data_IF_947910651245
#
_entry.id   IF_947910651245
#
_cell.length_a   1.000
_cell.length_b   1.000
_cell.length_c   1.000
_cell.angle_alpha   90.00
_cell.angle_beta   90.00
_cell.angle_gamma   90.00
#
_symmetry.space_group_name_H-M   'P 1'
#
loop_
_entity.id
_entity.type
_entity.pdbx_description
1 polymer ?
#
# COMPACT_ATOMS: atom_id res chain seq x y z
N UNK A 1 -42.18 19.07 -48.07
CA UNK A 1 -42.23 18.29 -46.96
C UNK A 1 -41.76 18.09 -46.17
N UNK A 2 -41.88 19.00 -44.85
CA UNK A 2 -40.79 19.32 -43.37
C UNK A 2 -40.97 17.96 -42.91
N UNK A 3 -39.97 17.15 -42.23
CA UNK A 3 -40.21 16.22 -41.58
C UNK A 3 -39.67 16.60 -39.97
N UNK A 4 -40.59 16.73 -39.25
CA UNK A 4 -40.03 17.06 -37.94
C UNK A 4 -39.26 15.57 -37.21
N UNK A 5 -38.70 15.95 -36.02
CA UNK A 5 -37.47 15.57 -35.60
C UNK A 5 -38.28 15.20 -34.10
N UNK A 6 -38.62 14.04 -33.29
CA UNK A 6 -39.00 14.17 -31.99
C UNK A 6 -38.08 14.69 -31.28
N UNK A 7 -37.98 15.63 -30.23
CA UNK A 7 -37.49 15.90 -29.31
C UNK A 7 -37.57 14.97 -28.04
N UNK A 8 -36.52 14.05 -27.78
CA UNK A 8 -35.99 13.68 -26.59
C UNK A 8 -36.23 14.29 -25.25
N UNK A 9 -36.36 14.54 -24.27
CA UNK A 9 -36.33 15.06 -23.13
C UNK A 9 -35.34 14.47 -21.96
N UNK A 10 -34.40 14.69 -21.23
CA UNK A 10 -33.71 14.05 -20.62
C UNK A 10 -34.23 13.70 -19.63
N UNK A 11 -34.27 12.53 -19.32
CA UNK A 11 -35.08 12.15 -17.38
C UNK A 11 -33.79 12.12 -16.32
N UNK A 12 -34.70 13.39 -15.68
CA UNK A 12 -33.43 13.90 -14.57
C UNK A 12 -33.22 11.72 -13.66
N UNK A 13 -32.16 11.63 -13.52
CA UNK A 13 -31.49 10.95 -12.68
C UNK A 13 -32.11 11.47 -11.05
N UNK A 14 -33.09 10.94 -10.23
CA UNK A 14 -33.07 11.25 -9.11
C UNK A 14 -32.10 9.59 -8.21
N UNK A 15 -30.99 10.59 -8.18
CA UNK A 15 -29.84 9.84 -7.32
C UNK A 15 -30.57 9.42 -5.97
N UNK A 16 -31.20 8.76 -5.35
CA UNK A 16 -31.29 7.82 -4.31
C UNK A 16 -30.00 7.88 -3.67
N UNK A 17 -29.99 8.67 -2.86
CA UNK A 17 -28.87 8.98 -1.66
C UNK A 17 -28.85 8.03 -0.51
N UNK A 18 -28.91 6.89 -0.27
CA UNK A 18 -28.73 5.81 0.71
C UNK A 18 -27.60 6.47 1.34
N UNK A 19 -27.65 6.76 2.62
CA UNK A 19 -26.97 7.59 3.30
C UNK A 19 -26.52 5.64 4.07
N UNK A 20 -25.37 4.92 3.29
CA UNK A 20 -24.71 3.93 3.68
C UNK A 20 -23.68 4.58 5.37
N UNK A 21 -24.41 4.32 6.33
CA UNK A 21 -23.56 4.34 7.35
C UNK A 21 -22.51 3.66 6.91
N UNK A 22 -20.97 4.33 6.70
CA UNK A 22 -19.85 3.59 6.31
C UNK A 22 -19.73 2.51 7.76
N UNK A 23 -19.31 1.06 7.36
CA UNK A 23 -19.39 -0.18 8.41
C UNK A 23 -17.87 0.41 9.19
N UNK A 24 -17.80 0.29 10.11
CA UNK A 24 -16.49 0.08 10.57
C UNK A 24 -15.16 -0.80 10.19
N UNK A 25 -14.46 -0.43 10.04
CA UNK A 25 -13.36 -0.68 9.36
C UNK A 25 -12.77 -2.40 10.11
N UNK A 26 -13.03 -2.67 11.01
CA UNK A 26 -12.89 -4.12 11.79
C UNK A 26 -13.79 -4.80 11.08
N UNK A 27 -15.11 -4.61 10.93
CA UNK A 27 -16.26 -5.32 10.40
C UNK A 27 -15.51 -6.27 9.12
N UNK A 28 -14.80 -4.94 8.41
CA UNK A 28 -14.73 -5.23 6.90
C UNK A 28 -13.32 -5.86 6.59
N UNK A 29 -12.59 -5.93 7.71
CA UNK A 29 -11.07 -5.98 7.51
C UNK A 29 -11.23 -7.80 8.36
N UNK A 30 -11.71 -8.07 9.23
CA UNK A 30 -12.47 -9.72 9.36
C UNK A 30 -13.13 -10.28 8.94
N UNK A 31 -14.38 -9.78 7.98
CA UNK A 31 -15.28 -9.73 7.40
C UNK A 31 -15.32 -10.83 5.95
N UNK A 32 -15.96 -10.53 5.16
CA UNK A 32 -16.34 -11.54 3.76
C UNK A 32 -14.74 -11.48 2.66
N UNK A 33 -14.62 -9.93 2.88
CA UNK A 33 -13.98 -9.57 1.51
C UNK A 33 -12.43 -9.59 2.63
N UNK A 34 -12.10 -8.98 3.88
CA UNK A 34 -10.94 -9.12 4.29
C UNK A 34 -10.07 -7.34 4.00
N UNK A 35 -10.87 -6.91 3.46
CA UNK A 35 -10.76 -5.42 3.26
C UNK A 35 -11.22 -4.62 3.23
N UNK A 36 -11.04 -3.43 3.63
CA UNK A 36 -11.74 -1.70 3.53
C UNK A 36 -11.34 -0.86 2.81
N UNK A 37 -11.37 0.22 2.04
CA UNK A 37 -11.01 1.73 1.78
C UNK A 37 -11.33 2.41 2.79
N UNK A 38 -9.99 3.55 2.54
CA UNK A 38 -10.31 4.83 3.35
C UNK A 38 -9.60 5.94 2.36
N UNK A 39 -9.56 6.97 2.88
CA UNK A 39 -8.83 8.24 1.86
C UNK A 39 -8.55 8.85 2.85
N UNK A 40 -7.21 9.70 2.60
CA UNK A 40 -6.49 10.92 3.36
C UNK A 40 -6.72 12.32 2.91
N UNK A 41 -7.12 13.29 3.16
CA UNK A 41 -7.07 14.75 2.43
C UNK A 41 -6.16 15.04 1.78
N UNK A 42 -6.52 16.03 0.44
CA UNK A 42 -4.96 16.42 -0.64
C UNK A 42 -4.21 17.08 0.81
N UNK A 43 -4.72 17.60 1.94
CA UNK A 43 -3.74 18.42 2.56
C UNK A 43 -2.31 17.52 3.38
N UNK A 44 -3.09 16.23 3.79
CA UNK A 44 -2.30 15.11 4.14
C UNK A 44 -1.54 14.61 2.96
N UNK A 45 -1.75 14.35 1.98
CA UNK A 45 -1.25 13.70 0.76
C UNK A 45 -0.20 14.65 0.77
N UNK A 46 -0.37 16.21 0.48
CA UNK A 46 0.67 16.52 0.00
C UNK A 46 2.11 16.34 1.19
N UNK A 47 1.73 16.48 2.37
CA UNK A 47 2.81 16.02 3.33
C UNK A 47 3.05 15.33 3.20
N UNK A 48 2.93 14.07 3.25
CA UNK A 48 3.03 12.80 2.91
C UNK A 48 4.17 12.85 1.88
N UNK A 49 3.80 12.78 0.79
CA UNK A 49 4.40 13.23 -0.31
C UNK A 49 6.34 14.38 -0.19
N UNK A 50 5.42 15.14 0.40
CA UNK A 50 7.26 16.02 1.47
C UNK A 50 8.15 15.55 1.84
N UNK A 51 7.45 14.48 3.00
CA UNK A 51 8.66 14.09 3.59
C UNK A 51 9.13 12.67 3.22
N UNK A 52 8.22 11.87 1.94
CA UNK A 52 8.96 10.95 1.17
C UNK A 52 10.00 11.40 0.01
N UNK A 53 9.80 12.73 -0.60
CA UNK A 53 10.50 13.74 -1.49
C UNK A 53 11.43 14.02 -0.83
N UNK A 54 11.50 14.34 0.39
CA UNK A 54 12.46 15.40 1.08
C UNK A 54 13.83 13.67 1.25
N UNK A 55 13.26 12.61 2.49
CA UNK A 55 13.72 11.37 2.53
C UNK A 55 14.88 10.30 1.13
N UNK A 56 14.10 10.74 0.02
CA UNK A 56 14.56 10.94 -1.22
C UNK A 56 16.07 11.47 -1.88
N UNK A 57 15.64 12.59 -1.70
CA UNK A 57 16.61 13.60 -2.16
C UNK A 57 17.82 13.61 -1.26
N UNK A 58 17.41 13.33 -0.16
CA UNK A 58 18.36 13.51 1.21
C UNK A 58 19.62 12.33 0.74
N UNK A 59 18.62 11.00 0.55
CA UNK A 59 19.29 9.98 0.01
C UNK A 59 19.85 10.06 -1.55
N UNK A 60 19.61 10.89 -1.92
CA UNK A 60 20.48 10.60 -3.42
C UNK A 60 21.58 11.37 -3.17
N UNK A 61 21.65 12.46 -2.32
CA UNK A 61 22.63 13.66 -2.13
C UNK A 61 24.39 12.62 -1.09
N UNK A 62 23.57 11.68 -0.66
CA UNK A 62 24.73 10.96 0.37
C UNK A 62 25.21 9.81 -0.69
N UNK A 63 24.10 9.47 -1.27
CA UNK A 63 25.13 8.28 -2.17
C UNK A 63 25.31 8.52 -4.23
N UNK A 64 24.82 9.35 -4.51
CA UNK A 64 24.74 9.85 -6.19
C UNK A 64 25.09 11.25 -5.86
N UNK A 65 25.34 12.20 -5.54
CA UNK A 65 25.65 13.74 -5.34
C UNK A 65 25.53 14.43 -6.46
N UNK A 66 26.32 13.29 -7.96
CA UNK A 66 26.43 14.44 -9.08
C UNK A 66 24.69 14.35 -9.73
N UNK A 67 24.24 13.54 -9.40
CA UNK A 67 23.27 13.72 -9.84
C UNK A 67 21.76 14.22 -9.25
N UNK A 68 21.85 14.85 -8.39
CA UNK A 68 20.67 15.37 -7.44
C UNK A 68 19.67 15.95 -8.24
N UNK A 69 20.65 16.73 -8.41
CA UNK A 69 20.08 18.50 -9.76
C UNK A 69 19.04 17.63 -10.83
N UNK A 70 19.27 16.32 -10.72
CA UNK A 70 18.51 15.78 -12.59
C UNK A 70 17.08 15.54 -11.85
N UNK A 71 17.04 14.41 -10.67
CA UNK A 71 15.83 14.26 -9.56
C UNK A 71 15.39 15.42 -8.72
N UNK A 72 16.02 16.28 -8.56
CA UNK A 72 16.07 17.45 -8.38
C UNK A 72 14.27 18.00 -9.01
N UNK A 73 14.53 17.99 -10.17
CA UNK A 73 13.69 18.92 -11.56
C UNK A 73 12.73 17.68 -11.60
N UNK A 74 12.78 16.69 -11.45
CA UNK A 74 11.33 15.83 -11.47
C UNK A 74 10.43 15.55 -10.45
N UNK A 75 9.35 15.25 -10.43
CA UNK A 75 8.52 14.93 -9.08
C UNK A 75 8.91 12.73 -9.05
N UNK A 76 8.71 12.54 -8.03
CA UNK A 76 8.76 11.05 -8.19
C UNK A 76 7.66 10.20 -8.65
N UNK A 77 6.57 10.43 -9.47
CA UNK A 77 6.02 9.73 -10.60
C UNK A 77 6.92 9.52 -11.74
N UNK A 78 7.85 10.37 -11.94
CA UNK A 78 8.33 10.38 -13.03
C UNK A 78 10.01 10.18 -12.85
N UNK A 79 10.18 9.72 -11.67
CA UNK A 79 11.36 8.87 -10.91
C UNK A 79 12.21 8.10 -12.11
N UNK A 80 11.51 7.24 -12.82
CA UNK A 80 12.04 6.35 -14.22
C UNK A 80 12.17 7.01 -15.09
N UNK A 81 12.46 8.35 -15.52
CA UNK A 81 12.88 9.44 -16.30
C UNK A 81 14.38 9.68 -16.31
N UNK A 82 14.91 9.18 -15.01
CA UNK A 82 15.83 9.80 -14.66
C UNK A 82 16.48 8.52 -13.89
N UNK A 83 16.08 7.29 -13.99
CA UNK A 83 16.39 6.26 -12.78
C UNK A 83 17.50 5.36 -13.29
N UNK A 84 17.87 5.77 -14.69
CA UNK A 84 19.08 5.07 -15.48
C UNK A 84 20.26 5.72 -15.06
N UNK A 85 20.31 6.97 -14.21
CA UNK A 85 21.79 7.22 -13.52
C UNK A 85 21.86 7.10 -12.28
N UNK A 86 21.73 6.01 -11.74
CA UNK A 86 21.91 5.11 -10.68
C UNK A 86 21.15 3.60 -10.22
N UNK A 87 21.93 2.82 -9.70
CA UNK A 87 21.31 1.62 -9.59
C UNK A 87 20.10 1.61 -8.83
N UNK A 88 19.24 1.48 -8.96
CA UNK A 88 17.65 1.29 -8.48
C UNK A 88 18.03 0.48 -6.95
N UNK A 89 18.38 -0.51 -7.26
CA UNK A 89 18.31 -2.13 -6.29
C UNK A 89 19.37 -1.58 -5.00
N UNK A 90 20.96 -1.18 -5.57
CA UNK A 90 21.39 -0.86 -4.31
C UNK A 90 21.47 1.13 -3.80
N UNK A 91 20.29 1.79 -4.13
CA UNK A 91 20.33 3.14 -3.96
C UNK A 91 19.01 3.03 -2.84
N UNK A 92 18.41 1.89 -3.13
CA UNK A 92 16.83 1.68 -2.28
C UNK A 92 16.67 0.55 -1.75
N UNK A 93 17.13 0.24 -1.11
CA UNK A 93 17.36 -1.33 0.08
C UNK A 93 15.89 -0.87 0.82
N UNK A 94 15.31 -1.45 1.28
CA UNK A 94 14.29 -1.92 1.95
C UNK A 94 14.39 -0.28 3.09
N UNK A 95 16.01 -0.61 4.05
CA UNK A 95 15.68 -0.32 5.10
C UNK A 95 15.82 1.42 4.25
N UNK A 96 16.70 1.70 3.32
CA UNK A 96 16.42 3.22 3.21
C UNK A 96 15.29 3.95 3.04
N UNK A 97 14.22 2.76 2.81
CA UNK A 97 13.06 4.01 2.15
C UNK A 97 12.03 3.68 3.73
N UNK A 98 12.10 3.49 4.27
CA UNK A 98 11.36 3.42 5.88
C UNK A 98 11.56 4.99 6.33
N UNK A 99 10.69 5.40 6.59
CA UNK A 99 10.28 7.29 7.05
C UNK A 99 10.92 7.31 8.19
N UNK A 100 11.57 8.58 8.46
CA UNK A 100 12.39 8.46 9.79
C UNK A 100 11.19 8.94 10.93
N UNK A 101 11.73 8.94 12.34
CA UNK A 101 10.66 9.11 13.28
C UNK A 101 9.98 10.18 13.26
N UNK A 102 10.40 11.42 12.84
CA UNK A 102 9.55 12.48 12.87
C UNK A 102 8.56 12.87 11.39
N UNK A 103 8.51 11.93 10.58
CA UNK A 103 7.81 11.77 9.54
C UNK A 103 6.71 11.03 9.79
N UNK A 104 7.25 9.50 10.43
CA UNK A 104 5.91 9.04 11.02
C UNK A 104 4.85 9.83 12.46
N UNK A 105 5.87 10.66 13.32
CA UNK A 105 5.15 11.38 14.23
C UNK A 105 4.16 12.30 13.63
N UNK A 106 4.46 12.89 12.69
CA UNK A 106 3.60 13.53 11.65
C UNK A 106 2.65 12.93 11.23
N UNK A 107 3.07 11.48 10.41
CA UNK A 107 1.40 10.46 9.92
C UNK A 107 0.61 10.31 10.68
N UNK A 108 1.01 9.99 11.80
CA UNK A 108 0.22 9.84 13.42
C UNK A 108 -0.55 11.03 13.42
N UNK A 109 -0.31 12.07 13.32
CA UNK A 109 -0.85 13.12 13.58
C UNK A 109 -2.34 13.29 12.58
N UNK A 110 -2.19 12.90 11.84
CA UNK A 110 -2.80 12.88 10.45
C UNK A 110 -4.47 12.66 11.07
N UNK A 111 -6.03 13.10 10.11
CA UNK A 111 -6.88 12.70 10.77
C UNK A 111 -7.06 11.13 10.31
N UNK A 112 -6.66 10.66 9.34
CA UNK A 112 -6.68 9.50 8.98
C UNK A 112 -6.44 7.98 9.90
N UNK A 113 -4.92 8.47 10.65
CA UNK A 113 -4.51 7.83 11.52
C UNK A 113 -5.28 8.10 12.96
N UNK A 114 -6.13 9.09 13.11
CA UNK A 114 -7.31 9.54 14.69
C UNK A 114 -8.35 8.60 14.59
N UNK A 115 -8.51 8.33 13.12
CA UNK A 115 -10.02 7.79 12.73
C UNK A 115 -9.39 5.95 12.68
N UNK A 116 -8.33 5.21 12.56
CA UNK A 116 -7.96 4.23 12.67
C UNK A 116 -8.00 4.07 14.33
N UNK A 117 -7.57 4.68 15.02
CA UNK A 117 -7.30 4.96 16.64
C UNK A 117 -8.99 4.84 16.90
N UNK A 118 -9.79 5.16 16.69
CA UNK A 118 -11.16 5.63 17.13
C UNK A 118 -11.74 4.23 16.67
N UNK A 119 -11.59 3.57 15.88
CA UNK A 119 -11.79 2.44 15.54
C UNK A 119 -11.33 0.74 16.00
N UNK A 120 -10.03 0.66 15.93
CA UNK A 120 -9.04 -0.34 16.46
C UNK A 120 -8.63 0.14 18.15
N UNK A 121 -8.68 1.20 18.76
CA UNK A 121 -8.49 1.52 20.20
C UNK A 121 -6.86 1.97 20.08
N UNK A 122 -6.34 1.76 20.65
CA UNK A 122 -4.87 1.81 21.05
C UNK A 122 -3.81 1.31 19.83
N UNK A 123 -2.92 1.94 18.82
CA UNK A 123 -2.23 1.44 17.84
C UNK A 123 -0.98 1.41 17.87
N UNK A 124 0.21 0.42 17.85
CA UNK A 124 1.37 0.52 17.57
C UNK A 124 1.45 -0.22 15.77
N UNK A 125 2.70 0.67 15.62
CA UNK A 125 2.91 0.63 14.03
C UNK A 125 4.18 -0.55 14.52
N UNK A 126 4.36 -1.54 13.42
CA UNK A 126 5.44 -2.36 13.59
C UNK A 126 6.63 -1.55 13.35
N UNK A 127 7.86 -2.08 13.86
CA UNK A 127 9.38 -2.05 13.92
C UNK A 127 9.93 -2.95 13.09
N UNK A 128 9.60 -3.38 11.70
CA UNK A 128 9.61 -4.57 11.01
C UNK A 128 11.18 -4.86 10.58
N UNK A 129 11.90 -3.75 10.92
CA UNK A 129 13.30 -3.40 10.57
C UNK A 129 14.39 -3.38 11.27
N UNK A 130 13.95 -3.72 12.37
CA UNK A 130 14.30 -3.47 13.80
C UNK A 130 15.31 -2.15 14.57
N UNK A 131 14.81 -0.77 13.88
CA UNK A 131 15.11 0.41 13.72
C UNK A 131 15.06 0.43 15.20
N UNK A 132 14.25 0.09 16.23
CA UNK A 132 13.98 0.65 17.44
C UNK A 132 12.97 1.68 17.25
N UNK A 133 12.62 2.23 16.19
CA UNK A 133 10.99 3.04 15.80
C UNK A 133 9.74 2.51 14.94
N UNK A 134 8.93 2.98 15.06
CA UNK A 134 7.69 2.58 14.31
C UNK A 134 8.50 2.15 12.69
N UNK A 135 7.81 1.27 11.73
CA UNK A 135 8.40 1.31 10.27
C UNK A 135 7.05 1.68 9.82
N UNK A 136 7.28 2.91 8.63
CA UNK A 136 6.32 3.19 7.43
C UNK A 136 7.23 3.09 6.38
N UNK A 137 6.59 2.03 5.20
CA UNK A 137 8.19 2.09 4.39
C UNK A 137 7.12 2.74 3.26
N UNK A 138 8.25 3.37 2.47
CA UNK A 138 7.58 3.61 0.89
C UNK A 138 8.32 2.68 0.03
N UNK A 139 7.64 2.44 -1.23
CA UNK A 139 8.04 2.29 -2.58
C UNK A 139 7.66 3.10 -3.58
N UNK A 140 8.88 2.48 -4.50
CA UNK A 140 8.93 2.90 -5.87
C UNK A 140 8.55 1.81 -6.86
N UNK A 141 8.04 1.42 -8.09
CA UNK A 141 7.60 0.61 -8.75
C UNK A 141 7.51 1.75 -10.36
N UNK A 142 8.76 1.00 -10.74
CA UNK A 142 8.93 1.86 -12.06
C UNK A 142 8.09 1.09 -13.56
N UNK A 143 7.67 2.18 -14.14
CA UNK A 143 7.02 1.31 -15.48
C UNK A 143 7.95 0.10 -16.17
N UNK A 144 7.28 -0.82 -16.37
CA UNK A 144 7.75 -2.34 -17.20
C UNK A 144 8.93 -2.72 -16.76
N UNK A 145 9.39 -2.18 -15.10
CA UNK A 145 10.23 -2.74 -13.96
C UNK A 145 9.60 -4.07 -13.42
N UNK A 146 11.03 -5.00 -13.41
CA UNK A 146 10.78 -6.35 -12.10
C UNK A 146 10.67 -5.35 -10.34
N UNK A 147 10.11 -4.41 -10.27
CA UNK A 147 9.94 -3.59 -8.70
C UNK A 147 8.78 -4.26 -7.90
N UNK A 148 7.99 -5.19 -8.34
CA UNK A 148 6.42 -5.74 -7.88
C UNK A 148 7.03 -7.11 -7.06
N UNK A 149 6.60 -7.18 -5.85
CA UNK A 149 7.04 -8.36 -5.47
C UNK A 149 5.66 -9.58 -5.63
N UNK A 150 6.33 -10.66 -5.19
CA UNK A 150 5.24 -11.79 -5.32
C UNK A 150 3.94 -11.76 -4.44
N UNK A 151 2.93 -12.76 -5.45
CA UNK A 151 1.78 -12.70 -4.05
C UNK A 151 2.15 -13.45 -3.11
N UNK A 152 1.64 -12.79 -1.98
CA UNK A 152 1.63 -13.72 -0.29
C UNK A 152 0.83 -13.17 0.16
N UNK A 153 0.64 -13.55 1.69
CA UNK A 153 0.07 -13.09 2.64
C UNK A 153 0.98 -12.71 3.66
N UNK A 154 0.99 -11.63 4.38
CA UNK A 154 1.55 -10.85 5.25
C UNK A 154 2.55 -11.67 6.68
N UNK A 155 1.20 -12.40 7.17
CA UNK A 155 1.27 -13.43 8.08
C UNK A 155 2.33 -14.71 7.66
N UNK A 156 2.70 -15.31 6.67
CA UNK A 156 3.65 -15.96 6.11
C UNK A 156 5.38 -15.87 6.43
N UNK A 157 5.26 -14.26 6.68
CA UNK A 157 6.59 -13.85 6.73
C UNK A 157 7.09 -13.78 8.19
N UNK A 158 6.12 -14.28 8.89
CA UNK A 158 6.57 -14.25 10.74
C UNK A 158 7.03 -15.70 10.82
N UNK A 159 6.42 -16.83 9.83
CA UNK A 159 7.43 -18.38 9.55
C UNK A 159 8.64 -18.14 8.96
N UNK A 160 8.37 -17.68 7.77
CA UNK A 160 9.90 -17.33 7.48
C UNK A 160 11.14 -16.55 8.04
N UNK A 161 10.71 -15.76 8.41
CA UNK A 161 11.55 -14.39 9.39
C UNK A 161 11.08 -14.78 10.47
N UNK A 162 11.55 -15.69 11.35
CA UNK A 162 11.09 -15.74 12.99
C UNK A 162 12.24 -14.73 14.01
N UNK A 163 12.82 -13.57 13.39
CA UNK A 163 13.45 -12.71 13.76
C UNK A 163 12.22 -11.30 14.12
N UNK A 164 11.14 -11.57 13.10
CA UNK A 164 10.07 -10.49 13.34
C UNK A 164 8.89 -11.24 14.36
N UNK A 165 8.62 -10.12 15.24
CA UNK A 165 8.57 -10.27 16.20
C UNK A 165 6.52 -9.90 16.48
N UNK A 166 5.63 -11.32 16.67
CA UNK A 166 4.59 -10.84 17.14
C UNK A 166 4.37 -10.14 18.48
N UNK A 167 3.40 -9.05 18.92
CA UNK A 167 3.44 -8.63 19.69
C UNK A 167 2.38 -9.20 20.37
N UNK A 168 2.45 -10.02 21.57
CA UNK A 168 1.45 -10.97 22.46
C UNK A 168 0.05 -9.99 22.96
N UNK A 169 -1.05 -10.27 22.74
CA UNK A 169 -2.34 -9.83 22.82
C UNK A 169 -2.56 -8.97 22.05
N UNK A 170 -1.75 -9.10 20.83
CA UNK A 170 -2.38 -7.67 19.85
C UNK A 170 -2.67 -8.55 18.18
N UNK A 171 -3.58 -8.14 17.08
CA UNK A 171 -3.15 -8.84 15.85
C UNK A 171 -2.80 -7.92 14.76
N UNK A 172 -1.72 -8.17 14.09
CA UNK A 172 -1.93 -7.55 12.84
C UNK A 172 -2.72 -7.28 11.65
N UNK A 173 -2.60 -5.96 11.15
CA UNK A 173 -3.24 -5.51 10.05
C UNK A 173 -2.84 -4.51 9.51
N UNK A 174 -2.63 -4.84 8.42
CA UNK A 174 -1.81 -4.26 6.83
C UNK A 174 -2.75 -3.14 6.50
N UNK A 175 -1.50 -1.76 6.13
CA UNK A 175 -2.16 -0.75 6.00
C UNK A 175 -1.33 -0.53 4.53
N UNK A 176 -1.91 -0.03 3.19
CA UNK A 176 -1.16 -0.07 2.14
C UNK A 176 -2.07 1.68 1.91
N UNK A 177 -1.19 2.57 1.59
CA UNK A 177 -1.88 3.68 0.70
C UNK A 177 -0.90 4.25 -0.60
N UNK A 178 -1.95 4.94 -1.53
CA UNK A 178 -0.95 5.03 -2.87
C UNK A 178 -0.75 6.88 -2.70
N UNK A 179 0.65 7.45 -3.11
CA UNK A 179 0.50 8.25 -2.97
C UNK A 179 0.73 9.04 -4.23
N UNK A 180 1.64 8.31 -5.62
CA UNK A 180 1.21 8.43 -6.70
C UNK A 180 0.97 6.84 -7.45
N UNK A 181 -0.37 7.16 -7.71
CA UNK A 181 -1.23 5.60 -8.21
C UNK A 181 -2.19 6.10 -9.68
N UNK A 182 -1.99 4.87 -10.59
CA UNK A 182 -3.17 4.69 -11.58
C UNK A 182 -4.38 4.04 -11.09
N UNK A 183 -5.49 4.71 -10.94
CA UNK A 183 -6.59 4.18 -10.19
C UNK A 183 -6.95 2.84 -11.12
N UNK A 184 -7.01 1.50 -10.43
CA UNK A 184 -7.17 0.35 -11.19
C UNK A 184 -6.54 -0.36 -12.04
N UNK A 185 -5.12 0.10 -12.17
CA UNK A 185 -3.98 0.09 -12.77
C UNK A 185 -2.48 -1.12 -12.68
N UNK A 186 -2.21 0.38 -11.45
CA UNK A 186 -0.80 -0.38 -11.00
C UNK A 186 -0.72 -0.27 -9.29
N UNK A 187 -1.77 -0.41 -8.33
CA UNK A 187 -2.15 -0.23 -7.21
C UNK A 187 -1.88 -1.60 -6.68
N UNK A 188 -2.09 -2.17 -5.60
CA UNK A 188 -2.53 -3.31 -5.38
C UNK A 188 -3.21 -4.23 -5.54
N UNK A 189 -3.11 -5.86 -5.46
CA UNK A 189 -3.84 -6.55 -6.41
C UNK A 189 -3.93 -7.58 -4.91
N UNK A 190 -5.39 -8.89 -4.87
CA UNK A 190 -5.92 -9.01 -3.68
C UNK A 190 -6.52 -9.89 -4.18
N UNK A 191 -6.74 -11.05 -3.20
CA UNK A 191 -7.81 -12.06 -3.23
C UNK A 191 -8.83 -11.74 -2.20
N UNK A 192 -9.90 -11.53 -2.69
CA UNK A 192 -10.89 -11.11 -1.64
C UNK A 192 -11.36 -12.51 -1.15
N UNK A 193 -11.44 -12.52 0.29
CA UNK A 193 -11.59 -13.41 1.51
C UNK A 193 -10.59 -14.45 1.47
N UNK A 194 -9.23 -14.69 1.00
CA UNK A 194 -8.33 -15.37 0.80
C UNK A 194 -8.24 -15.71 2.53
N UNK A 195 -7.85 -14.28 3.31
CA UNK A 195 -7.71 -14.83 4.49
C UNK A 195 -8.31 -15.76 5.34
N UNK A 196 -9.60 -16.40 5.35
CA UNK A 196 -10.06 -17.55 5.89
C UNK A 196 -10.06 -18.53 5.14
N UNK A 197 -9.39 -18.98 3.72
CA UNK A 197 -8.86 -19.98 3.36
C UNK A 197 -7.20 -20.84 3.39
N UNK A 198 -7.24 -20.14 4.58
CA UNK A 198 -5.43 -20.60 4.92
C UNK A 198 -4.92 -22.28 4.88
N UNK A 199 -6.11 -22.67 4.52
CA UNK A 199 -6.50 -24.56 4.28
C UNK A 199 -6.14 -24.63 3.03
N UNK A 200 -6.26 -23.81 2.11
CA UNK A 200 -5.99 -23.86 0.43
C UNK A 200 -5.08 -23.01 -0.09
N UNK A 201 -4.70 -22.33 0.29
CA UNK A 201 -3.90 -21.12 -0.07
C UNK A 201 -2.19 -21.35 1.12
N UNK A 202 -1.27 -22.25 0.34
CA UNK A 202 -0.21 -22.53 0.94
C UNK A 202 1.14 -21.37 0.27
N UNK A 203 2.09 -21.50 0.76
CA UNK A 203 3.40 -20.70 0.22
C UNK A 203 4.54 -21.86 0.18
N UNK A 204 5.57 -21.10 -0.72
CA UNK A 204 6.56 -21.63 -0.94
C UNK A 204 8.10 -20.30 -0.70
N UNK A 205 9.05 -21.16 0.26
CA UNK A 205 9.77 -20.05 0.47
C UNK A 205 10.88 -19.53 -0.84
N UNK A 206 11.63 -18.95 -0.99
CA UNK A 206 12.75 -18.34 -2.32
C UNK A 206 13.24 -17.50 -1.24
N UNK A 207 14.84 -17.84 -1.95
CA UNK A 207 15.82 -16.83 -1.51
C UNK A 207 15.68 -15.26 -2.49
N UNK A 208 15.45 -14.20 -2.28
CA UNK A 208 15.61 -12.78 -2.94
C UNK A 208 16.24 -11.96 -1.88
N UNK A 209 17.43 -11.44 -2.95
CA UNK A 209 18.22 -10.31 -2.14
C UNK A 209 18.83 -11.25 -0.46
N UNK A 210 19.32 -12.48 -0.37
CA UNK A 210 19.89 -12.73 0.45
C UNK A 210 18.73 -13.44 1.51
N UNK A 211 17.48 -13.00 1.13
CA UNK A 211 16.46 -13.29 2.34
C UNK A 211 15.51 -14.00 1.81
N UNK A 212 14.73 -14.76 2.76
CA UNK A 212 13.55 -15.80 3.03
C UNK A 212 12.48 -14.84 2.46
N UNK A 213 11.80 -15.48 1.10
CA UNK A 213 10.57 -14.45 0.82
C UNK A 213 9.79 -15.14 0.96
N UNK A 214 8.19 -15.29 1.03
CA UNK A 214 7.69 -16.68 1.29
C UNK A 214 6.25 -15.95 -0.10
N UNK A 215 6.42 -16.99 -1.20
CA UNK A 215 5.74 -16.88 -2.24
C UNK A 215 4.64 -17.72 -2.50
N UNK A 216 3.33 -17.21 -2.80
CA UNK A 216 2.50 -18.09 -3.05
C UNK A 216 2.51 -19.48 -4.16
N UNK A 217 2.93 -20.50 -3.66
CA UNK A 217 2.45 -21.69 -4.37
C UNK A 217 1.63 -22.65 -5.05
N UNK A 218 1.51 -21.81 -5.99
CA UNK A 218 0.70 -21.86 -7.29
C UNK A 218 0.72 -20.71 -8.60
N UNK A 219 0.06 -21.09 -9.08
CA UNK A 219 0.12 -20.09 -10.68
C UNK A 219 -0.83 -18.90 -10.51
N UNK A 220 0.03 -18.23 -10.61
CA UNK A 220 -0.67 -16.62 -10.03
C UNK A 220 -2.18 -16.33 -10.90
N UNK A 221 -2.51 -16.86 -12.43
CA UNK A 221 -3.33 -17.03 -13.36
C UNK A 221 -4.26 -17.28 -12.63
N UNK A 222 -4.32 -18.60 -11.47
CA UNK A 222 -5.61 -19.22 -11.03
C UNK A 222 -6.46 -18.70 -9.88
N UNK A 223 -5.87 -17.39 -9.47
CA UNK A 223 -6.19 -16.77 -8.58
C UNK A 223 -7.41 -15.32 -8.40
N UNK A 224 -8.40 -15.25 -8.54
CA UNK A 224 -9.01 -14.34 -8.51
C UNK A 224 -8.74 -12.97 -8.12
N UNK A 225 -7.75 -12.59 -8.40
CA UNK A 225 -6.96 -11.46 -8.30
C UNK A 225 -8.41 -9.98 -8.93
N UNK A 226 -8.34 -9.19 -7.51
CA UNK A 226 -8.89 -8.29 -7.32
C UNK A 226 -7.95 -6.94 -8.03
N UNK A 227 -8.37 -5.57 -8.25
CA UNK A 227 -7.20 -4.55 -7.99
C UNK A 227 -8.37 -3.24 -7.73
N UNK A 228 -8.33 -3.19 -6.09
CA UNK A 228 -9.01 -2.01 -5.70
C UNK A 228 -8.98 -0.33 -6.75
N UNK A 229 -9.76 0.39 -7.13
CA UNK A 229 -9.53 1.09 -8.02
C UNK A 229 -8.61 2.35 -6.82
N UNK A 230 -7.86 2.60 -6.64
CA UNK A 230 -7.27 3.42 -5.33
C UNK A 230 -6.96 4.85 -6.19
N UNK A 231 -7.06 5.96 -6.17
CA UNK A 231 -6.49 7.08 -6.04
C UNK A 231 -5.64 7.48 -5.31
N UNK A 232 -4.84 8.66 -6.03
CA UNK A 232 -3.60 9.29 -4.84
C UNK A 232 -4.43 9.66 -3.98
N UNK A 233 -3.72 9.06 -2.25
CA UNK A 233 -4.66 9.42 -1.33
C UNK A 233 -5.55 8.39 -0.98
N UNK A 234 -5.85 7.46 -1.52
CA UNK A 234 -6.81 5.83 -1.06
C UNK A 234 -5.88 5.30 -0.16
N UNK A 235 -6.14 4.63 0.75
CA UNK A 235 -5.53 3.63 1.72
C UNK A 235 -6.55 2.28 1.67
N UNK A 236 -5.92 1.09 1.89
CA UNK A 236 -6.55 0.21 1.91
C UNK A 236 -6.04 -0.36 2.84
N UNK A 237 -7.23 -1.08 4.07
CA UNK A 237 -6.81 -1.53 5.31
C UNK A 237 -7.00 -3.03 5.21
N UNK A 238 -6.47 -3.90 5.36
CA UNK A 238 -6.74 -5.67 5.25
C UNK A 238 -5.93 -6.48 5.84
N UNK A 239 -6.22 -7.31 6.41
CA UNK A 239 -6.42 -8.61 7.14
C UNK A 239 -4.79 -9.48 6.65
N UNK A 240 -3.99 -9.16 7.33
CA UNK A 240 -2.56 -9.69 7.17
C UNK A 240 -2.37 -11.22 6.79
N UNK A 241 -3.03 -12.14 6.72
CA UNK A 241 -3.88 -13.13 6.05
C UNK A 241 -4.46 -13.45 4.47
N UNK A 242 -4.94 -11.92 3.95
CA UNK A 242 -5.27 -11.75 3.13
C UNK A 242 -3.86 -12.04 1.79
N UNK A 243 -4.41 -12.87 0.68
CA UNK A 243 -3.27 -13.32 -0.50
C UNK A 243 -3.05 -11.34 -1.39
N UNK A 244 -2.41 -10.83 -1.28
CA UNK A 244 -2.00 -9.36 -2.21
C UNK A 244 -0.46 -9.52 -2.80
N UNK A 245 -0.14 -8.47 -3.44
CA UNK A 245 1.08 -8.14 -4.31
C UNK A 245 0.91 -6.98 -5.02
N UNK A 246 1.69 -5.97 -5.28
CA UNK A 246 2.11 -4.83 -6.21
C UNK A 246 1.25 -5.54 -7.24
N UNK A 247 0.64 -4.34 -8.48
CA UNK A 247 0.22 -4.79 -10.13
C UNK A 247 1.49 -4.48 -10.60
N UNK A 248 1.87 -5.52 -11.66
CA UNK A 248 2.99 -5.00 -12.56
C UNK A 248 2.53 -3.39 -12.92
N UNK A 249 3.31 -2.76 -13.12
CA UNK A 249 3.20 -1.43 -14.12
C UNK A 249 3.68 -1.23 -15.31
N UNK A 250 2.59 -1.41 -15.69
CA UNK A 250 2.27 -0.93 -17.31
C UNK A 250 2.02 0.55 -17.91
N UNK A 251 1.91 1.22 -16.66
CA UNK A 251 1.33 2.60 -17.07
C UNK A 251 2.74 3.38 -17.39
N UNK A 252 2.72 4.89 -17.70
CA UNK A 252 4.34 5.76 -18.00
C UNK A 252 4.25 6.21 -17.13
N UNK A 253 3.87 6.09 -15.63
CA UNK A 253 4.73 7.14 -14.36
C UNK A 253 4.99 5.96 -13.19
N UNK A 254 5.68 6.13 -12.35
CA UNK A 254 6.39 5.45 -11.45
C UNK A 254 4.88 5.23 -10.47
N UNK A 255 4.89 4.22 -10.34
CA UNK A 255 4.00 4.33 -8.90
C UNK A 255 4.22 4.52 -7.38
N UNK A 256 4.53 5.02 -6.70
CA UNK A 256 4.43 5.55 -5.39
C UNK A 256 4.23 5.04 -3.93
N UNK A 257 3.87 4.34 -3.17
CA UNK A 257 3.14 3.81 -2.11
C UNK A 257 3.57 3.57 -0.84
N UNK A 258 2.87 3.74 0.43
CA UNK A 258 3.89 3.44 1.55
C UNK A 258 3.02 1.66 1.87
N UNK A 259 3.45 1.65 2.80
CA UNK A 259 2.86 0.52 3.60
C UNK A 259 3.70 0.18 4.49
N UNK A 260 2.70 -0.12 5.71
CA UNK A 260 2.95 -0.56 7.15
C UNK A 260 2.42 -1.68 7.55
N UNK A 261 2.32 -2.43 8.75
CA UNK A 261 1.88 -2.96 10.01
C UNK A 261 1.16 -2.00 10.89
N UNK A 262 -0.09 -2.32 11.52
CA UNK A 262 -0.14 -1.81 12.79
C UNK A 262 -0.79 -2.98 13.59
N UNK A 263 -0.45 -3.13 14.66
CA UNK A 263 -1.11 -3.87 15.92
C UNK A 263 -1.92 -3.12 16.62
N UNK A 264 -2.81 -4.06 17.20
CA UNK A 264 -4.54 -3.81 17.72
C UNK A 264 -5.14 -4.83 18.16
N UNK A 265 -5.70 -4.27 19.46
CA UNK A 265 -6.35 -5.44 20.27
C UNK A 265 -6.56 -6.76 19.47
N UNK A 266 -6.30 -7.67 20.58
CA UNK A 266 -6.98 -9.30 20.06
C UNK A 266 -8.48 -8.99 19.91
N UNK A 267 -9.20 -8.67 21.01
CA UNK A 267 -10.80 -8.55 20.68
C UNK A 267 -11.49 -8.21 19.33
N UNK A 268 -10.46 -7.40 18.61
CA UNK A 268 -10.89 -6.88 17.60
C UNK A 268 -10.71 -8.33 16.16
N UNK A 269 -10.15 -9.25 16.61
CA UNK A 269 -10.11 -10.53 15.75
C UNK A 269 -11.46 -11.07 15.32
N UNK A 270 -12.88 -10.43 16.14
CA UNK A 270 -13.95 -11.16 15.82
C UNK A 270 -14.63 -10.98 14.40
#
# INVERSE_FOLDING_TARGET
MKTNAPTVSPAAANGDKTSHTAKPFNEDVHGATGYTLGSITPSELATLRGHIREQWLYRLQLVAPEHVSKFHAVSMDQYHTVSDLVDHAQIWPKTSRVLPESAIRSVRAMSFFKKLESEFGEITIGDEENFGWENITWRLVRPKQKDVGPIHADEWFYEVRPTQKKHTGRIPVKIWMAVYCNAGKNGLRLVEGSHRRGDIYKYRSEIRNNLAVPVFDGAEEDLPLTIPATNPGDFIVFNHFLLHGGVWNNENTTRVSIDFTIFVDEKFKK
#
